data_IF_501281736006
#
_entry.id   IF_501281736006
#
_cell.length_a   1.000
_cell.length_b   1.000
_cell.length_c   1.000
_cell.angle_alpha   90.00
_cell.angle_beta   90.00
_cell.angle_gamma   90.00
#
_symmetry.space_group_name_H-M   'P 1'
#
loop_
_entity.id
_entity.type
_entity.pdbx_description
1 polymer ?
#
# COMPACT_ATOMS: atom_id res chain seq x y z
N UNK A 1 -53.00 34.05 -19.27
CA UNK A 1 -51.31 34.74 -19.79
C UNK A 1 -50.07 33.72 -19.46
N UNK A 2 -50.16 33.26 -19.99
CA UNK A 2 -49.25 33.12 -20.99
C UNK A 2 -47.69 33.09 -20.60
N UNK A 3 -47.15 32.06 -20.52
CA UNK A 3 -45.50 32.64 -20.64
C UNK A 3 -44.58 31.23 -20.47
N UNK A 4 -44.49 29.85 -21.22
CA UNK A 4 -43.59 28.78 -21.24
C UNK A 4 -42.54 29.32 -22.05
N UNK A 5 -41.44 29.10 -21.53
CA UNK A 5 -40.04 29.29 -22.39
C UNK A 5 -39.08 28.62 -21.61
N UNK A 6 -38.57 27.30 -22.14
CA UNK A 6 -37.60 26.11 -21.78
C UNK A 6 -36.61 26.86 -22.79
N UNK A 7 -35.47 27.08 -22.11
CA UNK A 7 -34.13 27.21 -23.45
C UNK A 7 -33.27 25.90 -23.06
N UNK A 8 -33.74 24.93 -24.52
CA UNK A 8 -33.29 24.21 -25.15
C UNK A 8 -31.22 24.33 -25.08
N UNK A 9 -31.11 23.49 -24.07
CA UNK A 9 -29.07 23.66 -23.99
C UNK A 9 -28.43 22.92 -24.35
N UNK A 10 -28.28 23.23 -26.09
CA UNK A 10 -27.19 21.94 -27.17
C UNK A 10 -26.02 22.28 -26.60
N UNK A 11 -25.07 21.23 -26.15
CA UNK A 11 -23.80 21.35 -25.97
C UNK A 11 -23.00 20.74 -24.84
N UNK A 12 -23.17 19.62 -24.91
CA UNK A 12 -22.14 18.48 -24.08
C UNK A 12 -21.84 17.26 -24.78
N UNK A 13 -22.17 17.30 -25.89
CA UNK A 13 -21.54 16.64 -26.98
C UNK A 13 -20.08 16.43 -27.03
N UNK A 14 -19.12 15.65 -26.47
CA UNK A 14 -17.62 15.88 -26.57
C UNK A 14 -17.36 14.94 -25.59
N UNK A 15 -17.56 13.96 -25.35
CA UNK A 15 -16.62 12.92 -25.15
C UNK A 15 -16.74 11.74 -26.15
N UNK A 16 -14.90 12.10 -26.68
CA UNK A 16 -14.16 11.30 -27.22
C UNK A 16 -13.62 10.20 -26.91
N UNK A 17 -15.05 8.96 -26.60
CA UNK A 17 -14.21 7.94 -26.46
C UNK A 17 -13.30 7.35 -27.02
N UNK A 18 -11.49 7.13 -26.62
CA UNK A 18 -11.21 6.28 -27.07
C UNK A 18 -11.97 5.10 -28.36
N UNK A 19 -11.82 4.85 -29.76
CA UNK A 19 -11.89 4.19 -30.26
C UNK A 19 -11.11 3.27 -30.16
N UNK A 20 -10.98 2.16 -29.19
CA UNK A 20 -9.93 1.25 -29.66
C UNK A 20 -10.25 0.64 -30.89
N UNK A 21 -8.84 0.67 -31.22
CA UNK A 21 -8.68 0.59 -33.04
C UNK A 21 -8.65 -0.64 -33.18
N UNK A 22 -9.52 -1.17 -34.02
CA UNK A 22 -9.43 -2.77 -34.74
C UNK A 22 -8.18 -3.35 -34.85
N UNK A 23 -8.31 -4.08 -33.36
CA UNK A 23 -7.32 -5.14 -33.39
C UNK A 23 -7.08 -6.87 -34.41
N UNK A 24 -8.18 -6.76 -35.34
CA UNK A 24 -8.27 -7.74 -36.01
C UNK A 24 -7.40 -8.03 -36.86
N UNK A 25 -6.21 -7.25 -37.20
CA UNK A 25 -5.14 -7.45 -38.30
C UNK A 25 -3.89 -8.28 -37.55
N UNK A 26 -3.95 -8.74 -35.98
CA UNK A 26 -2.54 -9.58 -35.68
C UNK A 26 -2.96 -10.68 -35.80
N UNK A 27 -4.26 -11.36 -36.44
CA UNK A 27 -4.13 -12.49 -36.51
C UNK A 27 -4.16 -13.47 -37.77
N UNK A 28 -3.50 -12.31 -38.74
CA UNK A 28 -3.25 -13.11 -40.16
C UNK A 28 -2.41 -13.71 -39.75
N UNK A 29 -1.88 -15.03 -40.17
CA UNK A 29 -0.46 -15.94 -40.32
C UNK A 29 0.24 -15.49 -41.84
N UNK A 30 1.34 -14.50 -41.51
CA UNK A 30 2.15 -14.59 -42.68
C UNK A 30 2.45 -15.48 -43.49
N UNK A 31 1.58 -15.29 -44.47
CA UNK A 31 1.61 -16.19 -45.96
C UNK A 31 3.27 -15.90 -46.21
N UNK A 32 3.97 -16.95 -46.22
CA UNK A 32 5.28 -17.20 -46.58
C UNK A 32 5.67 -17.04 -48.00
N UNK A 33 6.15 -15.14 -48.61
CA UNK A 33 6.69 -14.72 -49.67
C UNK A 33 7.71 -15.81 -49.75
N UNK A 34 7.81 -16.43 -51.24
CA UNK A 34 9.07 -16.90 -51.75
C UNK A 34 10.29 -15.94 -51.86
N UNK A 35 10.87 -15.67 -51.48
CA UNK A 35 12.25 -15.52 -52.03
C UNK A 35 12.65 -15.53 -53.29
N UNK A 36 12.02 -14.95 -54.51
CA UNK A 36 12.49 -14.95 -55.70
C UNK A 36 13.69 -13.89 -55.60
N UNK A 37 14.79 -14.02 -55.59
CA UNK A 37 15.75 -13.68 -55.85
C UNK A 37 16.58 -14.41 -57.18
N UNK A 38 17.09 -13.60 -57.93
CA UNK A 38 17.77 -13.79 -59.24
C UNK A 38 19.19 -14.00 -59.11
N UNK A 39 19.51 -15.03 -58.19
CA UNK A 39 20.92 -15.42 -57.79
C UNK A 39 21.64 -16.66 -58.69
N UNK A 40 22.52 -16.60 -59.33
CA UNK A 40 22.86 -17.81 -60.27
C UNK A 40 23.05 -18.65 -59.48
N UNK A 41 22.24 -19.75 -60.45
CA UNK A 41 22.71 -20.86 -59.18
C UNK A 41 24.44 -21.85 -59.63
N UNK A 42 24.99 -22.10 -58.95
CA UNK A 42 26.72 -22.49 -59.55
C UNK A 42 26.29 -23.78 -59.03
N UNK A 43 26.35 -24.33 -60.37
CA UNK A 43 26.29 -25.77 -60.76
C UNK A 43 27.69 -26.16 -60.02
N UNK A 44 27.38 -27.02 -58.77
CA UNK A 44 28.55 -27.69 -58.44
C UNK A 44 28.57 -29.14 -58.51
N UNK A 45 29.52 -30.16 -59.58
CA UNK A 45 29.21 -31.56 -59.97
C UNK A 45 29.93 -31.88 -58.87
N UNK A 46 28.92 -33.39 -58.33
CA UNK A 46 29.85 -33.85 -57.49
C UNK A 46 30.46 -34.89 -58.10
N UNK A 47 31.69 -35.25 -57.05
CA UNK A 47 33.14 -35.24 -57.51
C UNK A 47 34.13 -35.29 -56.62
N UNK A 48 34.60 -36.14 -55.47
CA UNK A 48 35.09 -36.78 -54.63
C UNK A 48 34.70 -37.25 -53.60
N UNK A 49 35.24 -38.18 -53.58
CA UNK A 49 34.56 -39.45 -52.57
C UNK A 49 36.79 -39.58 -51.85
N UNK A 50 37.27 -38.69 -51.11
CA UNK A 50 38.07 -39.15 -50.03
C UNK A 50 37.58 -39.69 -48.47
N UNK A 51 37.65 -40.88 -48.84
CA UNK A 51 37.95 -41.49 -47.80
C UNK A 51 38.72 -41.07 -46.77
N UNK A 52 38.89 -40.43 -45.43
CA UNK A 52 39.85 -40.22 -44.75
C UNK A 52 39.27 -41.00 -43.32
N UNK A 53 40.21 -41.33 -42.83
CA UNK A 53 40.01 -42.56 -41.19
C UNK A 53 39.00 -41.97 -40.26
N UNK A 54 38.10 -42.87 -39.30
CA UNK A 54 37.12 -42.33 -38.78
C UNK A 54 37.98 -41.65 -37.79
N UNK A 55 37.56 -40.66 -37.44
CA UNK A 55 38.64 -39.89 -36.15
C UNK A 55 37.64 -40.29 -35.49
N UNK A 56 38.25 -40.67 -34.24
CA UNK A 56 38.04 -40.72 -32.59
C UNK A 56 37.18 -39.91 -32.11
N UNK A 57 36.18 -39.37 -32.20
CA UNK A 57 35.34 -38.66 -31.43
C UNK A 57 35.57 -38.50 -30.16
N UNK A 58 36.92 -38.09 -29.67
CA UNK A 58 37.48 -38.07 -28.37
C UNK A 58 36.64 -37.02 -27.35
N UNK A 59 35.49 -37.10 -27.03
CA UNK A 59 34.30 -36.58 -26.60
C UNK A 59 34.84 -36.22 -25.27
N UNK A 60 35.91 -34.91 -24.92
CA UNK A 60 36.48 -34.55 -24.08
C UNK A 60 35.37 -33.47 -23.45
N UNK A 61 34.34 -33.96 -22.53
CA UNK A 61 33.41 -33.19 -21.37
C UNK A 61 34.40 -32.64 -20.42
N UNK A 62 34.80 -30.98 -20.99
CA UNK A 62 35.14 -30.55 -20.50
C UNK A 62 34.14 -30.13 -19.68
N UNK A 63 33.65 -30.37 -18.43
CA UNK A 63 32.86 -30.51 -17.27
C UNK A 63 33.40 -29.19 -16.50
N UNK A 64 34.05 -28.52 -16.66
CA UNK A 64 34.47 -26.93 -16.22
C UNK A 64 33.25 -25.93 -16.32
N UNK A 65 32.27 -25.91 -15.71
CA UNK A 65 31.15 -25.23 -15.93
C UNK A 65 31.19 -24.64 -14.05
N UNK A 66 31.00 -23.03 -14.34
CA UNK A 66 31.18 -21.99 -13.85
C UNK A 66 29.89 -22.77 -12.41
N UNK A 67 29.74 -24.12 -12.14
CA UNK A 67 28.87 -24.51 -11.49
C UNK A 67 28.82 -24.03 -9.89
N UNK A 68 30.46 -23.64 -9.76
CA UNK A 68 31.04 -23.66 -7.92
C UNK A 68 30.40 -22.23 -7.76
N UNK A 69 30.22 -21.10 -8.50
CA UNK A 69 30.38 -19.70 -8.39
C UNK A 69 28.11 -19.83 -7.69
N UNK A 70 27.62 -20.45 -8.74
CA UNK A 70 26.06 -20.06 -8.19
C UNK A 70 25.79 -20.55 -6.52
N UNK A 71 26.30 -21.56 -6.19
CA UNK A 71 25.61 -21.94 -4.46
C UNK A 71 26.48 -20.91 -3.92
N UNK A 72 27.53 -19.89 -4.12
CA UNK A 72 28.46 -18.76 -3.51
C UNK A 72 27.82 -17.62 -3.90
N UNK A 73 27.03 -17.83 -5.04
CA UNK A 73 26.27 -16.65 -5.18
C UNK A 73 25.14 -16.25 -4.33
N UNK A 74 24.59 -17.78 -4.41
CA UNK A 74 23.02 -17.73 -3.55
C UNK A 74 23.10 -17.60 -1.84
N UNK A 75 24.73 -18.03 -1.41
CA UNK A 75 24.65 -17.60 -0.16
C UNK A 75 24.97 -16.44 0.16
N UNK A 76 25.55 -15.38 -1.01
CA UNK A 76 25.87 -13.88 -0.97
C UNK A 76 24.95 -13.87 -0.57
N UNK A 77 23.93 -13.83 -1.79
CA UNK A 77 22.54 -13.60 -1.74
C UNK A 77 21.41 -13.46 -0.42
N UNK A 78 21.50 -14.77 -0.02
CA UNK A 78 21.32 -14.96 1.60
C UNK A 78 21.40 -13.90 2.85
N UNK A 79 23.23 -14.18 3.01
CA UNK A 79 23.65 -13.46 3.47
C UNK A 79 22.76 -11.77 3.65
N UNK A 80 22.85 -11.15 2.48
CA UNK A 80 22.59 -10.07 2.10
C UNK A 80 21.37 -9.77 2.25
N UNK A 81 20.04 -10.54 2.06
CA UNK A 81 18.74 -10.60 2.41
C UNK A 81 18.66 -10.82 3.89
N UNK A 82 19.42 -11.72 4.65
CA UNK A 82 19.41 -11.70 5.87
C UNK A 82 20.14 -11.00 6.56
N UNK A 83 20.60 -10.29 6.62
CA UNK A 83 21.77 -8.90 6.59
C UNK A 83 20.55 -7.31 7.01
N UNK A 84 20.01 -7.46 5.66
CA UNK A 84 18.77 -6.69 5.27
C UNK A 84 17.59 -7.14 6.43
N UNK A 85 17.20 -8.40 6.34
CA UNK A 85 15.95 -8.33 7.08
C UNK A 85 16.24 -8.55 8.66
N UNK A 86 17.51 -8.78 8.82
CA UNK A 86 18.12 -8.31 10.52
C UNK A 86 18.24 -7.11 10.52
N UNK A 87 18.64 -6.29 9.86
CA UNK A 87 18.81 -4.69 10.04
C UNK A 87 17.79 -3.41 9.59
N UNK A 88 16.95 -4.01 9.30
CA UNK A 88 15.53 -3.07 9.05
C UNK A 88 15.47 -2.35 9.94
N UNK A 89 15.65 -2.66 11.10
CA UNK A 89 15.72 -1.09 12.26
C UNK A 89 16.68 -0.07 11.63
N UNK A 90 17.93 -0.48 11.43
CA UNK A 90 19.08 0.56 11.19
C UNK A 90 18.89 1.42 9.59
N UNK A 91 18.07 0.44 9.05
CA UNK A 91 18.17 0.94 7.34
C UNK A 91 16.63 2.22 7.58
N UNK A 92 15.84 2.21 8.42
CA UNK A 92 14.78 2.98 8.75
C UNK A 92 15.41 4.47 9.31
N UNK A 93 16.62 4.81 9.91
CA UNK A 93 17.12 5.89 9.70
C UNK A 93 18.36 6.37 8.71
N UNK A 94 18.29 6.05 7.36
CA UNK A 94 18.70 6.16 6.67
C UNK A 94 17.59 6.98 5.48
N UNK A 95 16.48 7.03 5.46
CA UNK A 95 15.67 7.69 4.99
C UNK A 95 15.58 9.05 5.39
N UNK A 96 15.53 10.67 4.85
CA UNK A 96 15.36 11.30 5.51
C UNK A 96 13.31 11.59 6.22
N UNK A 97 13.88 11.16 7.06
CA UNK A 97 12.21 11.52 7.88
C UNK A 97 11.85 13.08 7.30
N UNK A 98 10.50 12.89 6.83
CA UNK A 98 9.69 14.20 6.78
C UNK A 98 9.41 14.52 8.33
N UNK A 99 8.63 15.82 8.74
CA UNK A 99 8.43 16.28 9.51
C UNK A 99 6.91 15.61 9.76
N UNK A 100 5.91 15.16 8.75
CA UNK A 100 5.15 14.39 9.05
C UNK A 100 5.35 13.19 10.03
N UNK A 101 6.60 12.73 9.62
CA UNK A 101 6.79 10.84 10.27
C UNK A 101 7.14 11.15 11.28
N UNK A 102 7.96 12.21 11.99
CA UNK A 102 8.06 12.66 13.07
C UNK A 102 7.15 12.85 14.08
N UNK A 103 6.40 13.67 13.82
CA UNK A 103 4.72 14.09 14.33
C UNK A 103 3.96 12.93 14.21
N UNK A 104 3.79 11.93 13.37
CA UNK A 104 3.32 10.60 13.19
C UNK A 104 3.51 9.15 14.62
N UNK A 105 5.37 9.21 14.54
CA UNK A 105 6.06 8.35 15.02
C UNK A 105 5.38 8.95 16.73
N UNK A 106 5.32 10.46 17.29
CA UNK A 106 5.18 10.73 18.82
C UNK A 106 3.99 10.69 19.02
N UNK A 107 2.94 10.76 17.75
CA UNK A 107 1.36 10.79 18.45
C UNK A 107 1.52 8.98 18.34
N UNK A 108 1.86 8.15 17.69
CA UNK A 108 1.78 6.94 18.11
C UNK A 108 2.17 6.09 19.63
N UNK A 109 3.42 7.08 19.84
CA UNK A 109 4.39 7.14 21.32
C UNK A 109 3.12 6.92 22.63
N UNK A 110 2.72 8.44 22.22
CA UNK A 110 1.71 8.93 22.92
C UNK A 110 0.41 8.28 23.54
N UNK A 111 0.05 7.48 21.92
CA UNK A 111 -1.42 6.68 22.39
C UNK A 111 -1.34 5.55 23.07
N UNK A 112 -0.30 4.62 22.71
CA UNK A 112 0.73 3.82 23.60
C UNK A 112 0.88 4.11 24.94
N UNK A 113 1.35 5.37 25.46
CA UNK A 113 1.27 5.54 27.07
C UNK A 113 -0.14 6.32 27.63
N UNK A 114 -0.79 5.83 26.51
CA UNK A 114 -2.58 6.33 26.98
C UNK A 114 -2.09 7.94 27.46
N UNK A 115 -1.63 8.62 26.34
CA UNK A 115 -1.88 10.19 26.52
C UNK A 115 -2.75 10.56 25.74
N UNK A 116 -4.31 10.13 25.34
CA UNK A 116 -5.25 10.68 24.51
C UNK A 116 -5.43 12.08 24.34
N UNK A 117 -5.53 12.58 25.09
CA UNK A 117 -5.86 14.04 24.99
C UNK A 117 -5.31 14.80 26.01
N UNK A 118 -5.16 16.03 25.60
CA UNK A 118 -4.58 17.19 26.14
C UNK A 118 -4.67 18.93 25.08
N UNK A 119 -3.61 19.14 26.35
CA UNK A 119 -3.84 20.90 25.38
C UNK A 119 -2.09 21.36 25.34
N UNK A 120 -1.30 20.66 25.59
CA UNK A 120 -0.03 20.46 25.50
C UNK A 120 0.58 20.62 24.48
N UNK A 121 -0.02 20.40 23.17
CA UNK A 121 1.15 19.58 22.26
C UNK A 121 1.36 18.14 22.14
N UNK A 122 1.57 17.80 23.39
CA UNK A 122 1.97 15.98 23.16
C UNK A 122 1.20 15.45 23.21
N UNK A 123 -0.60 15.53 23.22
CA UNK A 123 -1.25 14.11 23.32
C UNK A 123 -1.38 13.49 21.71
N UNK A 124 -2.23 12.24 21.98
CA UNK A 124 -1.77 11.43 20.66
C UNK A 124 -3.06 12.37 19.68
N UNK A 125 -4.26 12.93 20.48
CA UNK A 125 -4.89 13.47 19.47
C UNK A 125 -4.47 14.73 18.67
N UNK A 126 -3.93 15.53 19.22
CA UNK A 126 -2.83 16.92 19.14
C UNK A 126 -2.26 16.76 17.69
N UNK A 127 -1.05 15.60 18.24
CA UNK A 127 0.27 15.09 17.13
C UNK A 127 -0.73 14.39 16.10
N UNK A 128 -1.70 13.84 16.22
CA UNK A 128 -2.53 12.85 15.11
C UNK A 128 -3.29 14.23 14.08
N UNK A 129 -3.80 15.07 14.40
CA UNK A 129 -4.45 16.07 14.38
C UNK A 129 -3.59 17.01 13.12
N UNK A 130 -2.19 17.62 14.17
CA UNK A 130 -1.04 17.97 13.57
C UNK A 130 -0.34 17.05 12.43
N UNK A 131 -0.61 15.99 12.50
CA UNK A 131 0.31 15.58 11.44
C UNK A 131 -0.89 15.21 9.83
N UNK A 132 -2.01 14.89 10.38
CA UNK A 132 -3.18 15.36 9.44
C UNK A 132 -3.21 16.77 8.76
N UNK A 133 -2.63 17.94 8.85
CA UNK A 133 -2.67 19.22 8.67
C UNK A 133 -1.59 18.78 7.59
N UNK A 134 0.18 18.43 8.06
CA UNK A 134 0.85 18.18 7.14
C UNK A 134 0.32 17.41 6.02
N UNK A 135 -0.33 16.38 6.20
CA UNK A 135 -0.67 15.32 4.80
C UNK A 135 -1.70 15.11 4.79
N UNK A 136 -2.75 15.87 4.54
CA UNK A 136 -4.37 15.48 4.49
C UNK A 136 -4.89 14.54 3.38
N UNK A 137 -4.03 14.23 2.77
CA UNK A 137 -4.84 13.09 1.82
C UNK A 137 -4.00 11.25 2.60
N UNK A 138 -3.41 11.75 3.81
CA UNK A 138 -2.45 10.64 4.52
C UNK A 138 -3.43 9.85 5.85
N UNK A 139 -3.62 8.46 4.85
CA UNK A 139 -4.79 7.26 5.93
C UNK A 139 -4.49 7.46 7.25
N UNK A 140 -3.27 7.52 7.56
CA UNK A 140 -2.62 6.89 9.14
C UNK A 140 -2.92 7.84 9.61
N UNK A 141 -3.06 9.20 9.87
CA UNK A 141 -3.17 10.17 10.71
C UNK A 141 -4.87 10.12 11.08
N UNK A 142 -5.48 9.87 9.92
CA UNK A 142 -7.06 9.62 9.85
C UNK A 142 -7.34 8.42 10.93
N UNK A 143 -6.65 7.22 10.88
CA UNK A 143 -6.68 6.05 11.51
C UNK A 143 -6.23 6.16 12.51
N UNK A 144 -4.99 6.94 13.03
CA UNK A 144 -4.61 7.40 14.40
C UNK A 144 -5.60 8.19 15.41
N UNK A 145 -6.23 8.95 14.75
CA UNK A 145 -7.65 9.37 15.00
C UNK A 145 -8.74 9.20 15.58
N UNK A 146 -9.12 7.85 14.87
CA UNK A 146 -9.80 6.79 15.53
C UNK A 146 -9.37 5.89 16.25
N UNK A 147 -7.88 5.57 16.25
CA UNK A 147 -7.78 4.49 17.54
C UNK A 147 -7.84 5.34 18.67
N UNK A 148 -7.65 6.30 18.94
CA UNK A 148 -7.56 7.84 19.65
C UNK A 148 -8.71 7.66 20.25
N UNK A 149 -9.71 8.01 19.32
CA UNK A 149 -11.31 7.73 20.06
C UNK A 149 -11.90 6.66 20.33
N UNK A 150 -11.46 5.21 19.97
CA UNK A 150 -11.59 4.11 20.49
C UNK A 150 -10.67 3.84 22.21
N UNK A 151 -9.73 4.78 22.18
CA UNK A 151 -8.89 4.29 23.30
C UNK A 151 -9.49 5.38 24.29
N UNK A 152 -10.40 6.28 24.00
CA UNK A 152 -11.44 7.28 24.83
C UNK A 152 -12.49 6.45 25.59
N UNK A 153 -13.05 5.33 24.40
CA UNK A 153 -14.39 5.18 24.54
C UNK A 153 -13.62 3.71 25.43
N UNK A 154 -12.68 3.01 25.45
CA UNK A 154 -12.31 2.08 26.31
C UNK A 154 -11.97 3.04 27.81
N UNK A 155 -11.44 3.87 27.79
CA UNK A 155 -11.26 4.47 29.27
C UNK A 155 -12.72 5.25 29.99
N UNK A 156 -13.69 5.44 29.08
CA UNK A 156 -15.16 5.75 29.42
C UNK A 156 -15.10 4.64 30.51
N UNK A 157 -15.35 3.16 29.87
CA UNK A 157 -15.76 2.24 30.03
C UNK A 157 -15.19 1.59 31.50
N UNK A 158 -13.82 1.61 31.53
CA UNK A 158 -13.36 1.69 32.97
C UNK A 158 -13.72 2.59 33.87
N UNK A 159 -13.53 4.14 33.20
CA UNK A 159 -13.86 4.86 34.52
C UNK A 159 -15.59 4.83 34.63
N UNK A 160 -16.49 4.40 33.89
CA UNK A 160 -18.13 4.29 34.55
C UNK A 160 -18.02 2.97 35.77
N UNK A 161 -17.09 2.07 35.21
CA UNK A 161 -16.93 0.77 35.99
C UNK A 161 -16.00 1.35 37.39
N UNK A 162 -15.25 2.03 37.38
CA UNK A 162 -14.96 2.40 38.71
C UNK A 162 -15.54 3.45 39.44
N UNK A 163 -16.86 4.10 39.12
CA UNK A 163 -17.76 4.83 39.69
C UNK A 163 -17.25 6.46 39.11
N UNK A 164 -16.37 6.57 38.53
CA UNK A 164 -15.71 8.05 38.49
C UNK A 164 -16.79 8.41 36.96
N UNK A 165 -17.77 8.75 37.01
CA UNK A 165 -18.82 9.23 36.43
C UNK A 165 -18.27 10.31 35.19
N UNK A 166 -17.59 11.34 35.66
CA UNK A 166 -17.49 12.52 35.40
C UNK A 166 -16.37 12.41 34.60
N UNK A 167 -15.03 11.69 34.64
CA UNK A 167 -14.67 11.33 33.80
C UNK A 167 -14.98 10.31 32.65
N UNK A 168 -15.93 9.68 32.83
CA UNK A 168 -16.59 8.63 31.76
C UNK A 168 -17.31 9.49 31.14
N UNK A 169 -17.53 10.71 31.80
CA UNK A 169 -18.30 11.74 30.38
C UNK A 169 -17.83 12.18 29.85
N UNK A 170 -16.49 13.19 30.19
CA UNK A 170 -15.66 13.31 29.80
C UNK A 170 -14.83 12.62 28.19
N UNK A 171 -14.09 11.34 28.68
CA UNK A 171 -13.54 10.73 28.26
C UNK A 171 -14.69 10.29 26.70
N UNK A 172 -15.78 9.72 27.05
CA UNK A 172 -17.07 9.40 26.22
C UNK A 172 -17.11 10.57 25.15
N UNK A 173 -16.96 12.04 25.32
CA UNK A 173 -17.35 13.07 24.23
C UNK A 173 -16.32 13.36 24.00
N UNK A 174 -15.40 13.49 24.11
CA UNK A 174 -13.62 13.60 23.33
C UNK A 174 -13.99 11.95 22.14
N UNK A 175 -14.39 10.80 22.95
CA UNK A 175 -14.53 9.96 21.69
C UNK A 175 -15.80 10.07 20.44
N UNK A 176 -16.59 10.99 20.84
CA UNK A 176 -17.67 11.06 20.13
C UNK A 176 -17.46 12.17 19.33
N UNK A 177 -16.70 13.40 19.63
CA UNK A 177 -16.20 13.99 19.07
C UNK A 177 -15.25 13.54 17.39
N UNK A 178 -14.14 12.66 17.85
CA UNK A 178 -13.20 11.82 16.88
C UNK A 178 -14.13 11.01 16.15
N UNK A 179 -15.28 10.24 16.53
CA UNK A 179 -15.76 9.08 16.05
C UNK A 179 -16.68 9.12 15.44
N UNK A 180 -17.67 10.40 15.51
CA UNK A 180 -18.87 10.89 14.98
C UNK A 180 -20.29 10.15 15.71
N UNK A 181 -19.97 9.30 16.83
CA UNK A 181 -21.08 8.41 17.08
C UNK A 181 -20.98 7.03 16.49
N UNK A 182 -21.38 5.80 17.10
CA UNK A 182 -21.63 4.60 17.10
C UNK A 182 -22.27 3.98 18.06
N UNK A 183 -22.59 2.37 17.77
CA UNK A 183 -22.91 1.55 19.02
C UNK A 183 -22.49 2.02 20.73
N UNK A 184 -21.01 1.87 20.38
CA UNK A 184 -20.36 1.78 21.71
C UNK A 184 -20.27 3.46 22.70
N UNK A 185 -20.67 4.45 21.56
CA UNK A 185 -21.04 5.41 22.47
C UNK A 185 -22.48 5.65 22.96
N UNK A 186 -23.49 5.37 22.25
CA UNK A 186 -25.29 5.21 22.34
C UNK A 186 -25.15 4.58 23.57
N UNK A 187 -24.13 3.06 24.00
CA UNK A 187 -24.22 1.98 24.72
C UNK A 187 -23.68 2.84 26.47
N UNK A 188 -22.65 3.60 25.90
CA UNK A 188 -22.37 4.33 27.28
C UNK A 188 -23.00 5.60 27.85
N UNK A 189 -23.58 6.27 26.80
CA UNK A 189 -24.21 7.02 26.95
C UNK A 189 -25.31 6.90 27.96
N UNK A 190 -25.80 5.86 27.90
CA UNK A 190 -26.88 5.35 28.11
C UNK A 190 -26.44 4.40 29.99
N UNK A 191 -25.77 3.91 29.88
CA UNK A 191 -25.31 3.66 31.08
C UNK A 191 -24.47 4.40 31.98
N UNK A 192 -23.75 5.65 31.34
CA UNK A 192 -23.57 6.76 32.54
C UNK A 192 -24.97 7.82 32.82
N UNK A 193 -26.23 7.39 31.70
CA UNK A 193 -27.16 7.94 32.34
C UNK A 193 -27.83 7.61 33.68
N UNK A 194 -28.06 6.14 33.24
CA UNK A 194 -28.58 5.32 34.56
C UNK A 194 -27.83 5.18 35.82
N UNK A 195 -26.32 5.38 35.91
CA UNK A 195 -25.35 5.68 36.76
C UNK A 195 -25.53 6.53 37.44
N UNK A 196 -25.79 7.97 37.12
CA UNK A 196 -26.21 9.02 37.32
C UNK A 196 -27.82 8.72 38.38
N UNK A 197 -28.68 8.22 37.65
CA UNK A 197 -30.13 7.83 38.61
C UNK A 197 -29.85 7.67 39.56
N UNK A 198 -29.08 6.39 39.53
CA UNK A 198 -29.05 5.75 40.68
C UNK A 198 -28.16 5.63 41.69
N UNK A 199 -27.20 7.00 41.51
CA UNK A 199 -26.44 7.90 43.04
C UNK A 199 -25.21 6.98 42.70
N UNK A 200 -24.43 6.26 41.45
CA UNK A 200 -23.38 5.67 41.78
C UNK A 200 -21.88 6.47 41.66
N UNK A 201 -22.53 7.74 41.98
CA UNK A 201 -20.97 8.82 41.49
C UNK A 201 -20.98 9.28 42.43
#
# INVERSE_FOLDING_TARGET
MSGNRDPHDPGLSGRTEPKLGDLDHLDKPRSAAEPNDGLPRMNIEPGYRRSGPPSKNRNKNKRGGPGWWVPLLVVLVALIAGGLWFNQNSLRGLVPRTDYDDVLHRAQVALQQGHLDGTDGTSARELFEAARALEPDNDSARQGLNDVGRAEIARADAALQAGHLDEAQQALTNARELLGGGSDVDRLTQAIAKARELGLG
#
